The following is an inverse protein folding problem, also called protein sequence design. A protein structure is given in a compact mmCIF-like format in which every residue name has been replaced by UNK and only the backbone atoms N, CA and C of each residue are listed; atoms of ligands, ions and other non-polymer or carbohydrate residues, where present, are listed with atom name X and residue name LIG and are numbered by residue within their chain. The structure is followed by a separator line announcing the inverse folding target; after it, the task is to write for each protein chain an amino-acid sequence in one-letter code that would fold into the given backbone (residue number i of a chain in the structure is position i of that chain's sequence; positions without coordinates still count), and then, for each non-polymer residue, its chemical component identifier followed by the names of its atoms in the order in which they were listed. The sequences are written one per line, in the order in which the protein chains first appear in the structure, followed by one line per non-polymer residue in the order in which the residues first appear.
data_IF_379183494598
#
_entry.id   IF_379183494598
#
_cell.length_a   1.000
_cell.length_b   1.000
_cell.length_c   1.000
_cell.angle_alpha   90.00
_cell.angle_beta   90.00
_cell.angle_gamma   90.00
#
_symmetry.space_group_name_H-M   'P 1'
#
loop_
_entity.id
_entity.type
_entity.pdbx_description
1 polymer ?
#
# COMPACT_ATOMS: atom_id res chain seq x y z
N UNK A 1 14.72 -19.22 0.22
CA UNK A 1 13.94 -18.64 -1.03
C UNK A 1 13.95 -17.60 -1.80
N UNK A 2 14.20 -18.12 -3.18
CA UNK A 2 14.86 -16.76 -3.79
C UNK A 2 13.45 -15.85 -4.40
N UNK A 3 12.32 -16.31 -3.88
CA UNK A 3 11.50 -15.51 -4.60
C UNK A 3 10.24 -15.67 -3.62
N UNK A 4 9.20 -14.42 -3.32
CA UNK A 4 8.26 -14.73 -2.15
C UNK A 4 6.91 -13.94 -2.84
N UNK A 5 5.91 -14.21 -3.02
CA UNK A 5 4.52 -13.73 -3.79
C UNK A 5 3.46 -13.54 -2.93
N UNK A 6 3.00 -12.12 -2.25
CA UNK A 6 2.25 -12.21 -1.50
C UNK A 6 0.73 -12.02 -2.30
N UNK A 7 -0.28 -12.81 -2.22
CA UNK A 7 -1.40 -12.77 -2.51
C UNK A 7 -2.19 -12.16 -1.56
N UNK A 8 -2.93 -12.47 -0.59
CA UNK A 8 -3.76 -12.06 -0.08
C UNK A 8 -2.89 -11.22 1.48
N UNK A 9 -1.51 -11.00 0.96
CA UNK A 9 -0.76 -10.54 1.80
C UNK A 9 -0.04 -9.00 1.53
N UNK A 10 -0.44 -8.49 0.60
CA UNK A 10 -0.54 -7.75 -0.03
C UNK A 10 -0.47 -6.20 0.76
N UNK A 11 -1.13 -5.86 1.96
CA UNK A 11 -1.08 -5.31 2.83
C UNK A 11 0.13 -5.07 3.93
N UNK A 12 0.90 -6.41 3.51
CA UNK A 12 2.76 -5.91 4.26
C UNK A 12 3.55 -4.94 3.48
N UNK A 13 3.03 -4.82 2.12
CA UNK A 13 4.13 -4.10 0.94
C UNK A 13 3.15 -2.80 1.10
N UNK A 14 1.84 -2.89 1.47
CA UNK A 14 0.81 -1.52 1.28
C UNK A 14 1.53 -0.87 2.34
N UNK A 15 1.32 -0.94 3.26
CA UNK A 15 1.31 -0.26 4.78
C UNK A 15 2.48 0.86 5.08
N UNK A 16 3.86 0.69 4.50
CA UNK A 16 4.87 1.47 4.16
C UNK A 16 4.41 2.36 3.30
N UNK A 17 3.82 1.91 2.17
CA UNK A 17 3.64 2.86 0.92
C UNK A 17 2.09 3.72 1.31
N UNK A 18 1.37 3.40 1.99
CA UNK A 18 0.24 3.87 2.66
C UNK A 18 0.69 5.18 3.59
N UNK A 19 1.56 4.73 4.56
CA UNK A 19 1.86 5.88 5.29
C UNK A 19 3.00 6.45 4.82
N UNK A 20 4.01 6.22 4.21
CA UNK A 20 4.86 7.50 2.97
C UNK A 20 4.09 8.32 2.61
N UNK A 21 2.83 7.65 1.82
CA UNK A 21 2.35 8.93 1.03
C UNK A 21 1.11 9.61 2.00
N UNK A 22 1.04 9.49 2.89
CA UNK A 22 0.00 10.41 3.72
C UNK A 22 0.65 11.82 4.01
N UNK A 23 0.37 12.81 3.94
CA UNK A 23 0.97 14.02 3.69
C UNK A 23 1.18 14.90 5.11
N UNK A 24 0.61 14.29 6.19
CA UNK A 24 0.96 14.26 7.83
C UNK A 24 2.24 14.17 7.80
N UNK A 25 2.98 12.93 7.86
CA UNK A 25 3.83 12.03 7.91
C UNK A 25 5.27 12.83 7.20
N UNK A 26 4.63 13.62 5.95
CA UNK A 26 6.02 14.21 4.85
C UNK A 26 5.48 15.55 5.19
N UNK A 27 4.63 16.61 5.91
CA UNK A 27 4.84 17.11 6.75
C UNK A 27 6.10 17.37 8.12
N UNK A 28 5.77 15.83 8.72
CA UNK A 28 6.22 16.05 9.48
C UNK A 28 7.92 15.51 9.56
N UNK A 29 8.04 14.93 8.26
CA UNK A 29 9.36 14.40 8.00
C UNK A 29 9.86 13.14 8.03
N UNK A 30 8.58 12.55 8.89
CA UNK A 30 8.57 10.88 8.70
C UNK A 30 8.68 10.09 8.00
N UNK A 31 7.85 10.36 6.79
CA UNK A 31 8.03 9.41 5.02
C UNK A 31 9.27 9.99 4.80
N UNK A 32 9.80 8.31 4.13
CA UNK A 32 11.04 8.67 3.36
C UNK A 32 10.56 8.85 2.16
N UNK A 33 9.74 9.22 1.61
CA UNK A 33 8.78 9.54 0.28
C UNK A 33 9.10 11.36 0.36
N UNK A 34 9.12 11.97 1.19
CA UNK A 34 9.36 13.35 1.69
C UNK A 34 10.29 14.21 0.87
N UNK A 35 10.16 15.06 -0.16
CA UNK A 35 11.06 15.88 -1.28
C UNK A 35 11.66 15.04 -2.08
N UNK A 36 10.59 13.57 -2.42
CA UNK A 36 11.24 13.30 -3.92
C UNK A 36 10.41 13.02 -4.92
N UNK A 37 9.46 14.03 -5.10
CA UNK A 37 8.38 13.87 -5.87
C UNK A 37 8.66 13.78 -7.08
N UNK A 38 8.69 13.40 -8.43
CA UNK A 38 8.93 13.18 -9.51
C UNK A 38 10.57 12.09 -9.41
N UNK A 39 10.79 11.80 -8.07
CA UNK A 39 11.57 10.63 -8.26
C UNK A 39 11.30 9.43 -8.85
N UNK A 40 11.97 8.38 -9.42
CA UNK A 40 11.63 6.79 -9.90
C UNK A 40 12.28 5.77 -8.48
N UNK A 41 11.04 5.73 -7.80
CA UNK A 41 11.60 5.09 -6.75
C UNK A 41 10.68 4.01 -6.62
N UNK A 42 10.11 3.37 -7.27
CA UNK A 42 9.64 1.85 -7.27
C UNK A 42 9.83 1.74 -8.68
N UNK A 43 9.41 0.21 -8.85
CA UNK A 43 9.67 -0.66 -10.32
C UNK A 43 8.48 0.07 -11.41
N UNK A 44 8.71 0.11 -12.59
CA UNK A 44 7.82 1.03 -13.68
C UNK A 44 6.22 0.28 -13.97
N UNK A 45 6.36 -1.18 -13.12
CA UNK A 45 5.43 -2.04 -13.40
C UNK A 45 3.75 -1.17 -11.97
N UNK A 46 4.74 -0.52 -10.97
CA UNK A 46 3.55 0.01 -10.00
C UNK A 46 3.00 1.13 -10.39
N UNK A 47 1.63 1.07 -10.18
CA UNK A 47 0.94 2.34 -10.38
C UNK A 47 -0.22 2.10 -8.74
N UNK A 48 -0.11 3.31 -8.17
CA UNK A 48 -1.17 3.30 -7.14
C UNK A 48 -1.86 4.66 -7.14
N UNK A 49 -3.09 4.67 -6.99
CA UNK A 49 -4.09 5.72 -6.91
C UNK A 49 -5.04 5.28 -5.56
N UNK A 50 -5.51 6.66 -5.47
CA UNK A 50 -6.56 7.22 -4.31
C UNK A 50 -7.66 7.13 -5.38
N UNK A 51 -8.66 6.75 -5.48
CA UNK A 51 -9.73 6.81 -6.49
C UNK A 51 -11.25 6.71 -5.59
N UNK A 52 -11.80 8.10 -5.10
CA UNK A 52 -12.90 8.02 -4.45
C UNK A 52 -14.20 8.26 -5.47
N UNK A 53 -13.91 7.87 -6.64
CA UNK A 53 -15.52 8.51 -7.88
C UNK A 53 -15.47 7.38 -8.32
N UNK A 54 -15.02 6.12 -7.87
CA UNK A 54 -15.80 4.51 -8.75
C UNK A 54 -17.20 4.39 -7.65
N UNK A 55 -17.91 3.75 -8.51
CA UNK A 55 -19.29 3.69 -8.47
C UNK A 55 -19.39 2.50 -7.27
N UNK A 56 -20.37 2.28 -6.06
CA UNK A 56 -20.25 1.00 -5.47
C UNK A 56 -18.98 0.59 -4.45
N UNK A 57 -18.12 1.35 -4.49
CA UNK A 57 -17.00 1.22 -3.56
C UNK A 57 -17.23 2.03 -2.02
N UNK A 58 -16.47 1.49 -1.31
CA UNK A 58 -16.84 1.51 0.35
C UNK A 58 -16.65 3.10 0.44
N UNK A 59 -15.50 3.47 -0.04
CA UNK A 59 -15.01 4.94 0.46
C UNK A 59 -14.97 5.47 -0.74
N UNK A 60 -15.78 5.35 -1.65
CA UNK A 60 -16.47 6.60 -2.90
C UNK A 60 -17.53 7.60 -1.88
N UNK A 61 -17.16 9.18 -1.89
CA UNK A 61 -18.58 9.79 -1.89
C UNK A 61 -17.57 11.38 -2.76
N UNK A 62 -18.84 12.32 -2.88
CA UNK A 62 -18.41 13.77 -4.03
C UNK A 62 -17.81 14.38 -2.85
N UNK A 63 -17.74 14.37 -1.59
CA UNK A 63 -16.71 15.18 -0.58
C UNK A 63 -16.21 14.10 0.47
N UNK A 64 -15.45 14.86 0.93
CA UNK A 64 -14.39 14.49 2.30
C UNK A 64 -15.29 14.82 3.41
N UNK A 65 -14.56 14.96 4.74
CA UNK A 65 -15.53 15.27 5.83
C UNK A 65 -15.11 16.81 6.28
N UNK A 66 -14.05 17.42 5.42
CA UNK A 66 -14.44 19.20 5.35
C UNK A 66 -15.29 19.93 4.54
N UNK A 67 -15.66 18.87 3.34
CA UNK A 67 -16.56 19.38 2.60
C UNK A 67 -15.61 19.62 1.28
N UNK A 68 -13.85 19.36 1.03
CA UNK A 68 -13.78 19.54 -0.25
C UNK A 68 -14.33 18.35 -1.26
N UNK A 69 -14.51 18.75 -2.51
CA UNK A 69 -14.58 17.76 -3.37
C UNK A 69 -13.69 16.68 -3.63
N UNK A 70 -13.88 15.54 -3.70
CA UNK A 70 -12.89 14.03 -3.91
C UNK A 70 -12.32 13.85 -5.49
N UNK A 71 -11.39 13.77 -5.67
CA UNK A 71 -10.72 13.28 -6.90
C UNK A 71 -10.26 12.08 -7.02
N UNK A 72 -9.54 11.97 -8.36
CA UNK A 72 -9.11 10.72 -8.65
C UNK A 72 -7.42 11.05 -8.23
N UNK A 73 -6.30 10.71 -7.18
CA UNK A 73 -5.59 11.24 -6.91
C UNK A 73 -4.64 9.78 -7.18
N UNK A 74 -3.51 10.12 -8.73
CA UNK A 74 -2.57 9.62 -8.97
C UNK A 74 -1.69 9.89 -7.88
N UNK A 75 -0.80 8.79 -7.30
CA UNK A 75 -0.17 9.04 -6.03
C UNK A 75 1.36 8.25 -6.72
N UNK A 76 1.56 6.90 -6.68
CA UNK A 76 2.60 6.47 -7.31
C UNK A 76 2.07 6.39 -9.47
N UNK A 77 2.62 6.60 -10.32
CA UNK A 77 2.95 6.47 -11.56
C UNK A 77 3.84 5.78 -12.08
N UNK A 78 3.81 4.65 -12.68
CA UNK A 78 4.44 4.07 -13.70
C UNK A 78 5.84 4.10 -12.59
N UNK A 79 5.81 3.81 -11.09
CA UNK A 79 6.95 3.35 -9.95
C UNK A 79 7.55 4.88 -9.91
N UNK A 80 7.20 5.96 -10.56
CA UNK A 80 7.63 7.51 -10.21
C UNK A 80 6.58 7.71 -8.80
N UNK A 81 6.76 8.81 -7.71
CA UNK A 81 5.62 8.95 -6.94
C UNK A 81 5.36 10.35 -7.58
N UNK A 82 4.35 11.14 -7.84
CA UNK A 82 3.78 11.93 -8.32
C UNK A 82 3.22 12.55 -7.29
N UNK A 83 2.83 12.61 -6.27
CA UNK A 83 1.96 12.99 -5.19
C UNK A 83 1.88 12.73 -3.71
N UNK A 84 0.95 13.02 -2.81
CA UNK A 84 0.23 12.73 -1.43
C UNK A 84 -0.78 12.94 -1.06
N UNK A 85 -1.28 12.28 -0.11
CA UNK A 85 -2.82 12.52 0.33
C UNK A 85 -2.69 13.56 1.15
N UNK A 86 -3.81 14.68 1.13
CA UNK A 86 -3.45 16.23 2.06
C UNK A 86 -5.18 16.16 2.48
N UNK A 87 -5.35 16.68 3.64
CA UNK A 87 -6.71 17.38 4.28
C UNK A 87 -6.51 18.66 4.39
N UNK A 88 -7.38 19.68 4.66
CA UNK A 88 -7.12 20.94 5.20
C UNK A 88 -6.23 21.26 5.30
N UNK A 89 -5.67 20.93 6.42
CA UNK A 89 -5.19 21.24 7.81
C UNK A 89 -3.38 20.87 7.04
N UNK A 90 -3.30 20.23 6.44
CA UNK A 90 -2.07 19.43 6.09
C UNK A 90 -1.45 19.87 5.09
N UNK A 91 -2.45 20.33 3.88
CA UNK A 91 -2.45 20.91 3.04
C UNK A 91 -1.97 22.04 3.51
N UNK A 92 -2.31 23.18 3.88
CA UNK A 92 -2.01 24.54 4.38
C UNK A 92 -0.40 24.46 4.83
N UNK A 93 0.10 23.63 6.01
CA UNK A 93 1.10 23.46 6.58
C UNK A 93 2.18 23.22 5.54
N UNK A 94 1.74 22.03 4.63
CA UNK A 94 2.96 21.89 3.74
C UNK A 94 3.06 22.84 2.02
N UNK A 95 1.85 23.72 2.17
CA UNK A 95 2.17 24.76 1.25
C UNK A 95 1.28 24.46 -0.32
N UNK A 96 0.75 23.26 -0.21
CA UNK A 96 0.19 23.01 -1.17
C UNK A 96 -1.42 22.58 -1.36
N UNK A 97 -2.09 21.93 -2.36
CA UNK A 97 -3.50 21.95 -2.26
C UNK A 97 -4.24 20.74 -1.57
N UNK A 98 -5.09 21.01 -1.07
CA UNK A 98 -5.55 19.84 -0.51
C UNK A 98 -6.30 18.46 -1.61
N UNK A 99 -6.47 17.33 -1.20
CA UNK A 99 -6.62 16.11 -2.11
C UNK A 99 -8.13 15.76 -2.13
N UNK A 100 -8.59 16.21 -0.86
CA UNK A 100 -10.35 15.37 -0.71
C UNK A 100 -10.01 14.04 0.30
N UNK A 101 -9.15 13.74 0.80
CA UNK A 101 -8.55 13.47 1.51
C UNK A 101 -9.17 13.32 3.11
N UNK A 102 -9.62 14.13 3.46
CA UNK A 102 -9.94 14.46 5.05
C UNK A 102 -10.92 13.80 5.47
N UNK A 103 -10.46 13.10 6.49
CA UNK A 103 -11.33 12.31 7.27
C UNK A 103 -11.31 12.17 8.49
N UNK A 104 -12.62 12.31 9.04
CA UNK A 104 -12.73 12.66 10.84
C UNK A 104 -13.40 11.41 11.60
N UNK A 105 -12.75 10.88 11.98
CA UNK A 105 -13.23 10.13 13.21
C UNK A 105 -14.36 10.62 14.37
N UNK A 106 -14.90 9.96 14.99
CA UNK A 106 -16.33 10.64 15.97
C UNK A 106 -15.58 11.51 16.49
N UNK A 107 -14.37 11.30 17.46
CA UNK A 107 -14.40 12.17 18.63
C UNK A 107 -12.54 12.39 17.82
N UNK A 108 -12.62 12.19 16.98
CA UNK A 108 -10.82 12.84 16.29
C UNK A 108 -11.14 13.94 15.40
N UNK A 109 -9.99 15.03 15.39
CA UNK A 109 -9.93 16.18 13.99
C UNK A 109 -9.73 15.52 12.75
N UNK A 110 -10.25 16.26 11.57
CA UNK A 110 -9.61 15.27 10.16
C UNK A 110 -8.30 15.43 10.46
N UNK A 111 -7.76 14.09 9.46
CA UNK A 111 -6.36 13.85 9.26
C UNK A 111 -6.76 12.81 7.78
N UNK A 112 -5.70 13.21 6.84
CA UNK A 112 -5.57 12.12 5.81
C UNK A 112 -5.64 11.12 5.64
N UNK A 113 -6.42 10.60 4.69
CA UNK A 113 -7.11 9.24 4.73
C UNK A 113 -7.18 8.73 3.45
N UNK A 114 -6.52 7.39 3.07
CA UNK A 114 -7.38 6.94 2.12
C UNK A 114 -8.59 6.98 1.18
N UNK A 115 -9.46 6.82 0.76
CA UNK A 115 -10.64 6.82 -0.09
C UNK A 115 -10.67 5.64 -0.52
N UNK A 116 -10.03 4.97 -1.60
CA UNK A 116 -10.37 4.02 -2.17
C UNK A 116 -8.24 3.28 -3.20
N UNK A 117 -8.14 3.18 -2.02
CA UNK A 117 -6.57 3.11 -2.42
C UNK A 117 -6.68 1.76 -3.40
N UNK A 118 -6.42 2.10 -4.46
CA UNK A 118 -5.97 0.90 -6.09
C UNK A 118 -4.71 1.02 -6.22
N UNK A 119 -4.35 -0.62 -6.23
CA UNK A 119 -3.04 -1.04 -7.06
C UNK A 119 -3.09 -1.50 -8.38
N UNK A 120 -2.85 -0.39 -9.76
CA UNK A 120 -3.50 -1.08 -10.76
C UNK A 120 -2.74 -2.47 -11.23
N UNK A 121 -3.66 -3.15 -11.84
CA UNK A 121 -3.18 -4.80 -12.30
C UNK A 121 -2.32 -5.07 -13.15
N UNK A 122 -1.63 -6.04 -12.99
CA UNK A 122 -0.85 -6.05 -14.08
C UNK A 122 -0.88 -6.92 -15.02
N UNK A 123 -0.12 -7.39 -16.08
CA UNK A 123 -1.02 -8.12 -17.18
C UNK A 123 -0.60 -9.87 -17.13
N UNK A 124 -0.20 -10.10 -15.89
CA UNK A 124 0.10 -11.22 -15.77
C UNK A 124 -0.73 -11.40 -14.64
N UNK A 125 -1.37 -13.00 -14.59
CA UNK A 125 -2.32 -13.61 -14.07
C UNK A 125 -1.31 -14.10 -12.61
N UNK A 126 -1.94 -14.85 -11.48
CA UNK A 126 -1.09 -15.32 -10.39
C UNK A 126 -0.79 -16.66 -10.94
N UNK A 127 -1.69 -17.39 -11.69
CA UNK A 127 -1.00 -18.60 -12.15
C UNK A 127 0.40 -19.17 -13.48
N UNK A 128 0.13 -17.59 -14.00
CA UNK A 128 1.73 -17.15 -14.86
C UNK A 128 2.86 -16.92 -13.78
N UNK A 129 2.52 -16.18 -12.63
CA UNK A 129 3.62 -15.57 -11.83
C UNK A 129 4.01 -16.74 -11.20
N UNK A 130 3.14 -17.92 -10.98
CA UNK A 130 3.43 -19.10 -10.08
C UNK A 130 4.68 -19.89 -11.04
N UNK A 131 4.27 -20.13 -12.10
CA UNK A 131 5.23 -20.93 -13.07
C UNK A 131 6.08 -20.16 -13.47
N UNK A 132 6.69 -19.36 -13.32
CA UNK A 132 7.85 -18.33 -13.26
C UNK A 132 8.29 -18.12 -12.30
N UNK A 133 8.54 -18.75 -11.23
CA UNK A 133 9.04 -19.12 -9.81
C UNK A 133 9.35 -20.94 -9.56
N UNK A 134 11.00 -20.60 -9.39
CA UNK A 134 11.49 -22.11 -10.02
C UNK A 134 11.35 -22.53 -8.24
N UNK A 135 11.97 -21.67 -7.35
CA UNK A 135 11.73 -21.66 -5.76
C UNK A 135 11.54 -20.53 -5.19
N UNK A 136 10.37 -20.71 -4.30
CA UNK A 136 9.49 -19.78 -3.82
C UNK A 136 8.36 -20.09 -2.49
N UNK A 137 7.51 -18.60 -1.61
CA UNK A 137 6.52 -18.74 -1.35
C UNK A 137 5.58 -17.97 -1.66
N UNK A 138 4.37 -18.72 -1.49
CA UNK A 138 2.95 -17.79 -1.62
C UNK A 138 2.80 -17.31 -0.70
N UNK A 139 2.67 -16.68 -0.38
CA UNK A 139 1.80 -16.20 1.39
C UNK A 139 0.24 -15.40 1.26
N UNK A 140 -0.10 -16.25 2.13
CA UNK A 140 -1.56 -16.01 1.75
C UNK A 140 -2.15 -15.02 3.35
N UNK A 141 -1.79 -15.23 3.90
CA UNK A 141 -1.57 -14.91 5.33
C UNK A 141 -0.77 -14.66 5.93
N UNK A 142 0.22 -13.37 6.60
CA UNK A 142 0.90 -12.73 7.65
C UNK A 142 -0.04 -12.83 8.69
N UNK A 143 0.51 -12.55 10.00
CA UNK A 143 0.69 -12.94 11.26
C UNK A 143 1.34 -11.58 11.38
N UNK A 144 0.41 -10.71 12.36
CA UNK A 144 1.07 -9.14 13.13
C UNK A 144 1.14 -8.45 11.73
N UNK A 145 0.49 -8.02 11.63
CA UNK A 145 0.15 -6.99 10.45
C UNK A 145 0.43 -5.31 11.27
N UNK A 146 1.68 -4.74 11.29
CA UNK A 146 2.01 -3.42 11.54
C UNK A 146 3.15 -3.90 12.82
N UNK A 147 3.40 -4.98 12.80
CA UNK A 147 4.79 -5.20 13.61
C UNK A 147 6.10 -5.03 13.15
N UNK A 148 6.63 -3.92 13.59
CA UNK A 148 8.01 -3.14 13.03
C UNK A 148 8.24 -2.17 12.85
N UNK A 149 8.97 -1.80 12.18
CA UNK A 149 8.95 -0.19 11.71
C UNK A 149 8.38 -0.01 10.69
N UNK A 150 6.90 0.08 10.29
CA UNK A 150 6.18 0.36 9.40
C UNK A 150 6.82 1.34 8.52
N UNK A 151 7.14 2.61 8.89
CA UNK A 151 7.71 3.95 8.43
C UNK A 151 8.91 3.55 7.50
N UNK A 152 9.72 2.78 8.21
CA UNK A 152 11.17 2.65 7.44
C UNK A 152 11.14 1.41 6.51
N UNK A 153 9.38 0.66 6.36
CA UNK A 153 9.64 -0.31 5.49
C UNK A 153 10.16 -1.91 6.18
N UNK A 154 10.80 -2.09 7.20
CA UNK A 154 11.43 -3.05 8.08
C UNK A 154 10.08 -3.93 8.80
N UNK A 155 9.96 -4.89 8.02
CA UNK A 155 9.08 -5.80 9.25
C UNK A 155 9.65 -6.93 9.19
N UNK A 156 8.65 -7.68 10.34
CA UNK A 156 8.80 -9.39 10.68
C UNK A 156 7.63 -9.80 10.77
N UNK A 157 7.39 -10.58 10.42
CA UNK A 157 6.16 -11.03 10.75
C UNK A 157 5.79 -12.76 10.29
N UNK A 158 5.26 -13.50 11.38
CA UNK A 158 5.16 -14.63 11.46
C UNK A 158 3.86 -15.00 10.29
N UNK A 159 3.91 -15.87 9.39
CA UNK A 159 3.00 -16.62 8.40
C UNK A 159 1.92 -17.34 9.18
N UNK A 160 0.98 -17.19 9.18
CA UNK A 160 -0.30 -17.94 8.79
C UNK A 160 -1.03 -18.87 8.21
N UNK A 161 -0.44 -18.92 7.24
CA UNK A 161 -0.62 -19.64 5.85
C UNK A 161 -0.26 -18.90 4.77
N UNK A 162 0.86 -20.21 4.30
CA UNK A 162 1.90 -19.96 3.27
C UNK A 162 2.03 -21.63 2.37
N UNK A 163 2.21 -21.09 1.06
CA UNK A 163 2.55 -22.39 0.12
C UNK A 163 3.92 -22.38 0.03
N UNK A 164 4.37 -23.65 -0.38
CA UNK A 164 6.18 -23.38 -1.37
C UNK A 164 5.60 -23.64 -2.78
N UNK A 165 6.40 -22.78 -3.33
CA UNK A 165 6.72 -22.97 -4.78
C UNK A 165 7.81 -23.81 -5.44
N UNK A 166 7.84 -25.11 -6.15
CA UNK A 166 8.42 -25.66 -6.41
C UNK A 166 8.47 -26.08 -8.32
N UNK A 167 9.53 -25.71 -8.64
CA UNK A 167 9.22 -25.63 -10.26
C UNK A 167 7.83 -24.91 -10.88
N UNK A 168 7.56 -23.96 -10.41
CA UNK A 168 6.52 -23.30 -11.17
C UNK A 168 5.18 -23.73 -10.99
N UNK A 169 4.99 -24.20 -9.54
CA UNK A 169 3.97 -25.54 -9.22
C UNK A 169 4.25 -25.16 -7.26
N UNK A 170 2.60 -24.80 -6.98
CA UNK A 170 2.18 -24.60 -5.66
C UNK A 170 2.39 -25.91 -5.28
N UNK A 171 3.32 -26.54 -4.10
CA UNK A 171 3.24 -27.38 -3.28
C UNK A 171 2.71 -27.32 -1.93
N UNK A 172 1.84 -28.11 -1.33
CA UNK A 172 1.16 -27.78 0.15
C UNK A 172 2.89 -28.07 0.95
N UNK A 173 2.80 -26.97 2.28
CA UNK A 173 3.65 -27.22 3.36
C UNK A 173 2.65 -27.65 3.61
N UNK A 174 3.61 -28.67 4.92
CA UNK A 174 2.55 -29.58 5.90
C UNK A 174 2.57 -28.99 7.04
N UNK A 175 1.77 -28.59 8.25
CA UNK A 175 1.62 -27.99 8.67
C UNK A 175 2.92 -27.61 10.29
N UNK A 176 3.99 -27.47 9.85
CA UNK A 176 5.25 -27.06 10.68
C UNK A 176 6.16 -26.25 10.01
N UNK A 177 6.24 -25.00 10.20
CA UNK A 177 7.47 -24.17 9.49
C UNK A 177 7.58 -23.41 10.84
N UNK A 178 7.48 -23.79 12.38
CA UNK A 178 8.32 -22.92 13.16
C UNK A 178 9.83 -22.85 12.79
N UNK A 179 10.13 -21.82 12.81
CA UNK A 179 11.43 -21.38 11.95
C UNK A 179 12.58 -21.85 13.30
N UNK A 180 13.04 -22.81 13.19
CA UNK A 180 13.99 -23.50 14.31
C UNK A 180 14.69 -24.09 13.13
N UNK A 181 15.57 -23.99 12.55
CA UNK A 181 16.45 -24.54 11.70
C UNK A 181 17.60 -23.11 11.32
#
# INVERSE_FOLDING_TARGET
FRRVLFRSGAPVLGLPIIHGLNGKNVYRGISPMAGREGEQLFDERLTVVDDPTLDGRPGSSSHDDEGVPRQRNVLIDQGRLTGFIYDLKTAALAGTEPTGNGERGLFSPPSPSFSNMIVEAGELSVDEIVAGIDEGLLVESPLGLGQGNVISGAFSNNLSLAFKIEGGKIVEIGPGLSGDE
#
